data_IF_406034915504
#
_entry.id   IF_406034915504
#
_cell.length_a   1.000
_cell.length_b   1.000
_cell.length_c   1.000
_cell.angle_alpha   90.00
_cell.angle_beta   90.00
_cell.angle_gamma   90.00
#
_symmetry.space_group_name_H-M   'P 1'
#
loop_
_entity.id
_entity.type
_entity.pdbx_description
1 polymer ?
#
# COMPACT_ATOMS: atom_id res chain seq x y z
N UNK A 1 -4.50 17.68 -8.20
CA UNK A 1 -6.21 16.95 -8.31
C UNK A 1 -6.70 16.83 -7.52
N UNK A 2 -8.09 16.55 -7.03
CA UNK A 2 -8.88 16.40 -5.87
C UNK A 2 -9.15 14.70 -6.19
N UNK A 3 -9.17 14.41 -4.47
CA UNK A 3 -9.58 12.76 -5.03
C UNK A 3 -11.01 12.94 -3.70
N UNK A 4 -11.99 13.80 -4.23
CA UNK A 4 -13.28 14.17 -4.02
C UNK A 4 -13.95 13.59 -4.76
N UNK A 5 -14.68 12.50 -4.38
CA UNK A 5 -15.76 11.34 -5.59
C UNK A 5 -15.11 10.46 -5.72
N UNK A 6 -13.49 10.41 -6.22
CA UNK A 6 -12.98 9.40 -6.82
C UNK A 6 -12.60 7.99 -5.87
N UNK A 7 -12.90 6.89 -6.72
CA UNK A 7 -12.88 5.24 -5.79
C UNK A 7 -11.85 4.74 -6.08
N UNK A 8 -10.97 4.56 -4.71
CA UNK A 8 -9.62 4.12 -4.37
C UNK A 8 -9.96 2.60 -4.04
N UNK A 9 -9.46 1.91 -4.90
CA UNK A 9 -9.39 0.17 -4.45
C UNK A 9 -8.07 0.15 -3.36
N UNK A 10 -7.93 -0.03 -2.31
CA UNK A 10 -7.14 -0.36 -1.16
C UNK A 10 -6.83 -1.88 -0.56
N UNK A 11 -6.04 -2.60 -1.21
CA UNK A 11 -5.69 -3.97 -0.67
C UNK A 11 -4.91 -4.10 0.83
N UNK A 12 -5.32 -4.62 1.75
CA UNK A 12 -4.98 -5.00 3.08
C UNK A 12 -5.41 -3.52 3.86
N UNK A 13 -6.29 -2.47 3.59
CA UNK A 13 -6.92 -1.70 4.13
C UNK A 13 -7.70 -1.98 5.42
N UNK A 14 -7.67 -3.24 5.93
CA UNK A 14 -8.44 -3.09 7.45
C UNK A 14 -7.36 -2.83 8.75
N UNK A 15 -6.15 -2.27 8.10
CA UNK A 15 -5.59 -1.58 9.72
C UNK A 15 -3.82 -1.53 8.67
N UNK A 16 -3.42 -0.53 9.77
CA UNK A 16 -1.92 0.13 9.08
C UNK A 16 -1.86 0.94 8.22
N UNK A 17 -0.77 0.85 7.28
CA UNK A 17 -0.65 1.93 6.08
C UNK A 17 -1.84 2.03 5.44
N UNK A 18 -2.37 0.65 4.92
CA UNK A 18 -3.23 0.81 4.18
C UNK A 18 -4.69 1.68 4.44
N UNK A 19 -5.30 1.53 6.27
CA UNK A 19 -5.97 1.77 6.65
C UNK A 19 -5.79 3.46 6.85
N UNK A 20 -4.11 3.76 7.62
CA UNK A 20 -4.16 5.50 7.17
C UNK A 20 -4.77 5.93 6.14
N UNK A 21 -3.98 5.59 4.74
CA UNK A 21 -4.16 5.94 3.50
C UNK A 21 -5.84 6.07 3.43
N UNK A 22 -6.40 5.17 3.34
CA UNK A 22 -7.85 4.88 3.56
C UNK A 22 -8.44 6.17 4.16
N UNK A 23 -8.39 6.58 5.36
CA UNK A 23 -8.63 7.69 6.39
C UNK A 23 -8.34 8.70 6.03
N UNK A 24 -6.77 8.76 5.19
CA UNK A 24 -6.38 10.28 4.70
C UNK A 24 -7.64 10.24 3.04
N UNK A 25 -7.81 9.77 2.38
CA UNK A 25 -8.12 9.96 1.23
C UNK A 25 -10.07 10.09 1.50
N UNK A 26 -10.75 9.37 3.00
CA UNK A 26 -11.54 9.58 3.16
C UNK A 26 -12.08 11.27 3.60
N UNK A 27 -11.03 11.34 4.23
CA UNK A 27 -11.21 13.50 5.11
C UNK A 27 -11.48 14.28 3.51
N UNK A 28 -11.21 13.71 2.44
CA UNK A 28 -10.92 14.77 1.35
C UNK A 28 -12.18 14.43 -0.01
N UNK A 29 -13.52 13.20 0.90
CA UNK A 29 -14.43 12.86 0.93
C UNK A 29 -14.44 11.78 -0.60
N UNK A 30 -13.37 10.94 -0.72
CA UNK A 30 -13.47 9.78 -1.35
C UNK A 30 -14.19 8.69 -1.18
N UNK A 31 -14.79 7.84 -2.06
CA UNK A 31 -15.13 6.57 -2.33
C UNK A 31 -14.09 5.20 -2.08
N UNK A 32 -13.86 4.85 -1.04
CA UNK A 32 -13.04 3.94 -0.68
C UNK A 32 -13.81 2.32 -0.38
N UNK A 33 -12.80 1.25 -1.13
CA UNK A 33 -12.63 -0.39 -0.82
C UNK A 33 -11.99 -0.33 0.30
N UNK A 34 -12.39 -1.27 1.00
CA UNK A 34 -11.41 -1.65 1.67
C UNK A 34 -11.31 -3.49 1.15
N UNK A 35 -10.14 -3.31 0.78
CA UNK A 35 -10.34 -5.25 0.64
C UNK A 35 -9.02 -5.69 1.16
N UNK A 36 -9.66 -6.57 1.82
CA UNK A 36 -8.63 -7.28 2.96
C UNK A 36 -9.59 -8.66 3.50
N UNK A 37 -8.96 -9.69 4.33
CA UNK A 37 -9.27 -10.94 4.62
C UNK A 37 -10.12 -11.25 5.59
N UNK A 38 -10.06 -9.75 6.87
CA UNK A 38 -9.88 -9.92 7.97
C UNK A 38 -11.69 -9.35 8.24
N UNK A 39 -12.38 -10.67 8.62
CA UNK A 39 -14.27 -10.39 9.15
C UNK A 39 -13.88 -10.04 10.82
N UNK A 40 -13.53 -11.04 11.19
CA UNK A 40 -13.34 -11.16 12.51
C UNK A 40 -12.22 -10.30 13.63
N UNK A 41 -12.57 -9.85 14.50
CA UNK A 41 -11.56 -9.21 15.85
C UNK A 41 -10.61 -10.11 16.23
N UNK A 42 -8.90 -9.88 16.03
CA UNK A 42 -8.20 -11.09 16.49
C UNK A 42 -7.28 -10.56 17.39
N UNK A 43 -7.25 -11.26 18.52
CA UNK A 43 -6.66 -10.81 19.83
C UNK A 43 -5.56 -9.47 19.79
N UNK A 44 -4.61 -10.05 18.85
CA UNK A 44 -3.20 -9.49 18.89
C UNK A 44 -3.35 -8.59 17.53
N UNK A 45 -4.18 -8.35 16.76
CA UNK A 45 -4.37 -7.92 15.65
C UNK A 45 -5.62 -6.95 15.27
N UNK A 46 -5.79 -5.43 15.95
CA UNK A 46 -7.01 -4.83 16.17
C UNK A 46 -7.38 -4.50 13.87
N UNK A 47 -8.67 -4.58 13.94
CA UNK A 47 -9.19 -3.96 13.06
C UNK A 47 -9.93 -5.12 12.27
N UNK A 48 -10.79 -5.06 11.16
CA UNK A 48 -11.70 -5.52 10.31
C UNK A 48 -11.65 -4.72 9.34
N UNK A 49 -12.29 -5.51 8.42
CA UNK A 49 -13.14 -4.39 6.87
C UNK A 49 -14.19 -3.97 7.49
N UNK A 50 -15.05 -4.34 8.66
CA UNK A 50 -16.18 -3.38 9.12
C UNK A 50 -15.11 -2.12 9.74
N UNK A 51 -14.89 -2.76 10.91
CA UNK A 51 -14.33 -1.35 11.58
C UNK A 51 -13.61 -0.78 11.02
N UNK A 52 -12.72 -0.45 9.77
CA UNK A 52 -12.20 -0.07 8.61
C UNK A 52 -13.24 0.52 7.98
N UNK A 53 -14.19 0.22 7.53
CA UNK A 53 -15.01 0.78 6.75
C UNK A 53 -15.94 1.74 7.90
N UNK A 54 -16.25 1.81 8.99
CA UNK A 54 -16.85 2.40 9.88
C UNK A 54 -16.08 3.74 10.31
N UNK A 55 -14.29 3.66 10.33
CA UNK A 55 -13.84 4.75 10.74
C UNK A 55 -13.38 5.74 9.40
N UNK A 56 -13.98 4.84 8.04
CA UNK A 56 -14.01 5.92 6.84
C UNK A 56 -15.07 6.77 6.63
N UNK A 57 -16.04 6.35 6.91
CA UNK A 57 -17.16 6.86 6.94
C UNK A 57 -17.34 8.24 8.23
N UNK A 58 -17.01 7.73 9.66
CA UNK A 58 -16.48 8.60 10.57
C UNK A 58 -15.73 9.55 10.03
N UNK A 59 -14.75 9.78 9.05
CA UNK A 59 -13.83 10.54 8.41
C UNK A 59 -14.24 11.37 7.14
N UNK A 60 -15.35 11.05 6.77
CA UNK A 60 -16.23 11.80 6.13
C UNK A 60 -16.36 11.06 4.56
N UNK A 61 -15.88 10.28 3.93
CA UNK A 61 -15.49 9.23 3.66
C UNK A 61 -16.88 8.90 2.99
N UNK A 62 -16.84 7.78 2.00
CA UNK A 62 -18.04 6.46 1.35
C UNK A 62 -17.38 4.92 1.65
N UNK A 63 -17.13 4.21 2.33
CA UNK A 63 -16.73 2.95 2.45
C UNK A 63 -17.81 1.56 2.10
N UNK A 64 -16.77 0.79 1.54
CA UNK A 64 -17.13 -0.68 0.67
C UNK A 64 -16.29 -1.53 1.30
N UNK A 65 -16.49 -1.98 2.18
CA UNK A 65 -16.11 -3.34 3.34
C UNK A 65 -16.25 -4.44 2.46
N UNK A 66 -15.31 -5.27 1.73
CA UNK A 66 -15.02 -6.58 0.53
C UNK A 66 -14.14 -7.57 1.49
N UNK A 67 -14.59 -8.93 1.72
CA UNK A 67 -13.85 -9.67 1.97
C UNK A 67 -13.27 -10.27 0.86
N UNK A 68 -11.94 -10.53 0.86
CA UNK A 68 -10.99 -10.80 -0.06
C UNK A 68 -9.67 -10.99 -0.17
N UNK A 69 -9.18 -12.24 0.02
CA UNK A 69 -7.89 -12.70 0.00
C UNK A 69 -7.24 -12.39 -1.41
N UNK A 70 -5.92 -11.35 -1.84
CA UNK A 70 -6.13 -11.13 -2.61
C UNK A 70 -4.59 -12.18 -3.60
N UNK A 71 -5.05 -13.34 -3.09
CA UNK A 71 -4.06 -14.79 -3.90
C UNK A 71 -5.00 -15.31 -4.59
N UNK A 72 -6.27 -15.42 -4.40
CA UNK A 72 -7.45 -15.80 -5.71
C UNK A 72 -8.11 -14.93 -6.50
N UNK A 73 -8.05 -15.29 -7.55
CA UNK A 73 -8.15 -14.04 -8.72
C UNK A 73 -9.78 -14.05 -8.72
N UNK A 74 -10.29 -14.88 -8.39
CA UNK A 74 -11.86 -15.21 -8.35
C UNK A 74 -12.64 -13.84 -7.67
N UNK A 75 -12.22 -14.10 -5.92
CA UNK A 75 -12.14 -12.76 -5.07
C UNK A 75 -12.20 -11.80 -5.31
N UNK A 76 -10.84 -11.54 -5.78
CA UNK A 76 -10.15 -9.92 -6.82
C UNK A 76 -11.17 -9.91 -7.81
N UNK A 77 -11.26 -10.75 -8.64
CA UNK A 77 -12.25 -9.89 -9.86
C UNK A 77 -13.83 -9.82 -9.24
N UNK A 78 -14.64 -10.70 -8.10
CA UNK A 78 -15.77 -10.40 -8.18
C UNK A 78 -15.41 -9.30 -6.64
N UNK A 79 -14.58 -8.80 -6.07
CA UNK A 79 -14.67 -7.88 -5.53
C UNK A 79 -14.28 -6.14 -6.45
N UNK A 80 -13.60 -6.41 -8.00
CA UNK A 80 -13.72 -5.70 -8.76
C UNK A 80 -14.91 -4.91 -9.31
N UNK A 81 -15.42 -6.16 -9.33
CA UNK A 81 -16.95 -6.17 -10.00
C UNK A 81 -18.12 -4.99 -9.13
N UNK A 82 -17.93 -5.92 -8.04
CA UNK A 82 -18.88 -5.03 -6.78
C UNK A 82 -18.45 -3.77 -6.56
N UNK A 83 -16.93 -3.25 -6.93
CA UNK A 83 -16.53 -2.07 -6.60
C UNK A 83 -17.44 -1.24 -7.71
N UNK A 84 -17.37 -2.27 -9.23
CA UNK A 84 -17.68 -0.74 -10.19
C UNK A 84 -19.41 -0.74 -10.49
N UNK A 85 -19.83 -1.89 -9.19
CA UNK A 85 -21.96 -1.62 -8.96
C UNK A 85 -22.09 -0.57 -8.11
N UNK A 86 -21.07 -0.93 -7.29
CA UNK A 86 -21.49 0.56 -6.01
C UNK A 86 -20.86 1.73 -6.83
N UNK A 87 -20.06 2.35 -7.06
CA UNK A 87 -19.36 3.63 -7.36
C UNK A 87 -19.06 3.69 -9.01
N UNK A 88 -19.67 2.88 -9.75
CA UNK A 88 -19.61 3.21 -11.12
C UNK A 88 -18.25 3.20 -11.58
N UNK A 89 -16.53 2.68 -10.90
CA UNK A 89 -15.42 2.50 -11.88
C UNK A 89 -14.23 2.60 -10.73
N UNK A 90 -13.20 2.50 -11.13
CA UNK A 90 -12.37 2.77 -10.49
C UNK A 90 -10.94 3.75 -10.70
N UNK A 91 -10.61 4.66 -10.26
CA UNK A 91 -10.11 5.92 -10.06
C UNK A 91 -8.74 5.11 -10.08
N UNK A 92 -8.50 4.55 -8.89
CA UNK A 92 -6.94 4.28 -7.56
C UNK A 92 -6.93 3.03 -7.32
N UNK A 93 -6.14 2.36 -7.87
CA UNK A 93 -5.74 1.37 -7.00
C UNK A 93 -4.21 0.97 -6.06
N UNK A 94 -4.46 0.83 -4.73
CA UNK A 94 -3.31 0.86 -3.26
C UNK A 94 -3.12 -1.00 -3.80
N UNK A 95 -1.74 -0.66 -4.21
CA UNK A 95 -1.43 -2.48 -3.51
C UNK A 95 -0.45 -2.20 -2.30
N UNK A 96 -1.05 -2.42 -1.34
CA UNK A 96 -0.39 -2.34 0.15
C UNK A 96 -0.58 -3.83 0.69
N UNK A 97 -1.57 -4.29 0.21
CA UNK A 97 -1.58 -6.11 1.34
C UNK A 97 -0.29 -6.52 1.07
N UNK A 98 0.31 -6.87 2.06
CA UNK A 98 1.85 -7.92 1.96
C UNK A 98 2.00 -8.42 3.61
N UNK A 99 2.94 -10.17 2.93
CA UNK A 99 2.64 -10.59 3.64
C UNK A 99 4.84 -10.48 4.44
N UNK A 100 4.81 -10.47 5.36
CA UNK A 100 6.47 -10.74 6.02
C UNK A 100 6.95 -11.95 6.72
N UNK A 101 8.23 -12.06 6.25
CA UNK A 101 9.15 -12.80 6.99
C UNK A 101 10.23 -12.26 6.61
N UNK A 102 10.76 -11.74 8.08
CA UNK A 102 12.64 -11.47 7.83
C UNK A 102 13.81 -12.95 8.40
N UNK A 103 13.75 -13.70 7.94
CA UNK A 103 14.47 -15.00 8.02
C UNK A 103 15.21 -15.63 6.94
N UNK A 104 16.35 -16.28 7.33
CA UNK A 104 17.56 -16.52 6.68
C UNK A 104 16.84 -17.67 5.42
N UNK A 105 17.65 -17.70 4.54
CA UNK A 105 16.62 -19.04 3.24
C UNK A 105 17.25 -20.01 4.51
N UNK A 106 17.89 -20.57 5.29
CA UNK A 106 17.59 -22.02 6.04
C UNK A 106 16.57 -22.10 6.88
N UNK A 107 15.90 -20.53 7.33
CA UNK A 107 15.01 -20.58 8.31
C UNK A 107 13.73 -19.74 7.66
N UNK A 108 13.60 -20.40 6.46
CA UNK A 108 12.29 -19.76 6.04
C UNK A 108 12.16 -21.22 5.39
N UNK A 109 10.55 -21.56 6.08
CA UNK A 109 9.77 -22.50 5.69
C UNK A 109 9.06 -22.45 4.19
N UNK A 110 9.06 -23.26 3.13
CA UNK A 110 8.13 -23.16 1.80
C UNK A 110 7.17 -22.30 1.80
N UNK A 111 6.03 -23.02 2.89
CA UNK A 111 4.94 -22.02 3.18
C UNK A 111 4.38 -20.58 2.90
N UNK A 112 5.86 -20.13 3.85
CA UNK A 112 5.69 -18.98 4.19
C UNK A 112 6.77 -18.19 2.88
N UNK A 113 7.22 -18.55 2.25
CA UNK A 113 8.10 -18.54 0.85
C UNK A 113 6.65 -18.16 -0.11
N UNK A 114 6.24 -19.42 -0.33
CA UNK A 114 4.73 -19.03 -1.01
C UNK A 114 3.69 -17.88 -0.59
N UNK A 115 3.39 -17.59 0.65
CA UNK A 115 2.82 -16.98 0.95
C UNK A 115 3.34 -15.99 0.65
N UNK A 116 4.64 -15.31 0.87
CA UNK A 116 4.71 -14.48 0.41
C UNK A 116 4.71 -13.78 -0.79
N UNK A 117 5.44 -14.42 -2.16
CA UNK A 117 4.64 -14.81 -3.44
C UNK A 117 3.59 -14.22 -3.48
N UNK A 118 2.61 -15.11 -3.23
CA UNK A 118 1.18 -14.94 -3.23
C UNK A 118 1.17 -13.84 -3.10
N UNK A 119 0.90 -13.66 -2.35
CA UNK A 119 0.31 -11.94 -1.61
C UNK A 119 1.17 -10.84 -2.34
N UNK A 120 2.48 -10.64 -2.06
CA UNK A 120 3.09 -9.71 -2.51
C UNK A 120 3.26 -9.25 -3.96
N UNK A 121 4.25 -10.22 -4.79
CA UNK A 121 4.07 -10.01 -5.97
C UNK A 121 3.34 -10.78 -6.91
N UNK A 122 2.20 -11.92 -6.77
CA UNK A 122 0.93 -12.27 -7.45
C UNK A 122 0.15 -11.73 -6.94
N UNK A 123 -0.20 -11.02 -5.92
CA UNK A 123 -1.11 -10.28 -5.87
C UNK A 123 -1.56 -9.31 -6.30
N UNK A 124 -0.12 -7.90 -6.18
CA UNK A 124 -0.26 -6.99 -6.77
C UNK A 124 -0.20 -7.14 -8.00
N UNK A 125 -0.15 -8.16 -9.17
CA UNK A 125 -0.01 -8.68 -10.22
C UNK A 125 -1.73 -8.57 -10.75
N UNK A 126 -2.34 -9.34 -9.96
CA UNK A 126 -3.77 -9.85 -10.11
C UNK A 126 -4.49 -9.12 -9.77
N UNK A 127 -4.38 -7.60 -8.69
CA UNK A 127 -5.12 -6.63 -8.87
C UNK A 127 -4.99 -5.51 -9.60
N UNK A 128 -3.89 -5.11 -10.28
CA UNK A 128 -3.39 -4.34 -11.04
C UNK A 128 -3.94 -5.19 -12.31
N UNK A 129 -4.22 -6.28 -12.55
CA UNK A 129 -4.69 -6.61 -13.87
C UNK A 129 -6.48 -6.53 -13.97
N UNK A 130 -6.83 -6.64 -13.06
CA UNK A 130 -8.54 -6.91 -12.63
C UNK A 130 -8.61 -5.22 -12.36
N UNK A 131 -8.03 -4.36 -12.20
CA UNK A 131 -9.03 -2.88 -12.11
C UNK A 131 -8.38 -2.35 -13.32
N UNK A 132 -7.34 -2.71 -14.36
CA UNK A 132 -7.22 -1.93 -15.87
C UNK A 132 -7.85 -1.59 -16.31
N UNK A 133 -9.81 -2.37 -16.88
CA UNK A 133 -10.10 -1.99 -17.30
C UNK A 133 -11.23 -0.63 -17.53
N UNK A 134 -11.09 -0.24 -16.07
CA UNK A 134 -11.54 0.21 -15.06
C UNK A 134 -10.88 1.79 -14.73
N UNK A 135 -9.50 1.65 -14.82
CA UNK A 135 -8.42 2.53 -14.81
C UNK A 135 -7.82 3.13 -15.60
N UNK A 136 -8.44 2.78 -17.37
CA UNK A 136 -8.51 3.18 -18.37
C UNK A 136 -9.24 3.91 -18.68
N UNK A 137 -10.47 4.10 -17.78
CA UNK A 137 -11.41 5.12 -18.21
C UNK A 137 -11.94 6.66 -17.02
N UNK A 138 -10.78 6.33 -16.37
CA UNK A 138 -10.69 7.25 -15.11
C UNK A 138 -10.18 8.46 -15.86
N UNK A 139 -10.22 9.92 -15.15
CA UNK A 139 -9.96 10.85 -15.49
C UNK A 139 -8.47 11.04 -15.41
N UNK A 140 -7.81 10.87 -14.16
CA UNK A 140 -7.01 10.70 -13.02
C UNK A 140 -6.56 9.40 -13.07
N UNK A 141 -5.96 8.27 -13.66
CA UNK A 141 -5.86 7.19 -12.64
C UNK A 141 -4.33 6.59 -12.11
N UNK A 142 -4.46 6.56 -10.96
CA UNK A 142 -2.95 5.67 -10.12
C UNK A 142 -3.33 4.21 -10.15
N UNK A 143 -2.22 3.69 -10.12
CA UNK A 143 -1.81 2.40 -9.31
C UNK A 143 -0.66 2.53 -8.37
N UNK A 144 -1.01 2.69 -6.76
CA UNK A 144 0.28 3.05 -6.00
C UNK A 144 0.53 1.94 -5.59
N UNK A 145 2.14 1.10 -5.27
CA UNK A 145 2.75 0.09 -4.44
C UNK A 145 3.11 0.40 -3.52
N UNK A 146 2.69 -0.13 -2.35
CA UNK A 146 3.51 0.24 -1.30
C UNK A 146 5.15 -1.44 -1.05
N UNK A 147 6.38 -0.81 -2.12
CA UNK A 147 7.26 -1.51 -2.55
C UNK A 147 8.59 -0.48 -2.61
N UNK A 148 9.36 -1.07 -2.39
CA UNK A 148 10.74 -0.15 -2.43
C UNK A 148 11.52 0.13 -3.71
N UNK A 149 12.37 1.48 -3.79
CA UNK A 149 13.30 1.48 -4.80
C UNK A 149 13.69 -0.29 -5.20
N UNK A 150 14.37 -0.34 -6.37
CA UNK A 150 14.93 -1.06 -6.45
C UNK A 150 16.67 -0.82 -6.53
N UNK A 151 17.15 -1.72 -5.85
CA UNK A 151 18.78 -1.45 -5.34
C UNK A 151 19.56 -3.29 -4.93
N UNK A 152 20.01 -3.45 -6.29
CA UNK A 152 20.19 -4.56 -7.07
C UNK A 152 21.76 -5.20 -5.69
N UNK A 153 22.10 -4.50 -4.76
CA UNK A 153 23.37 -4.64 -4.05
C UNK A 153 23.22 -5.74 -2.91
N UNK A 154 23.75 -6.95 -2.83
CA UNK A 154 23.59 -8.31 -2.23
C UNK A 154 23.58 -7.78 -0.13
N UNK A 155 23.71 -6.86 0.04
CA UNK A 155 23.05 -6.20 1.43
C UNK A 155 21.74 -6.39 1.54
N UNK A 156 21.31 -6.21 0.62
CA UNK A 156 19.45 -6.17 0.50
C UNK A 156 18.68 -7.55 0.61
N UNK A 157 19.44 -8.80 -0.05
CA UNK A 157 18.99 -9.50 -0.02
C UNK A 157 19.17 -10.69 0.40
N UNK A 158 20.81 -10.31 1.55
CA UNK A 158 21.70 -11.80 2.05
C UNK A 158 20.65 -11.96 3.83
N UNK A 159 20.17 -11.10 4.40
CA UNK A 159 19.41 -11.29 5.40
C UNK A 159 17.91 -12.06 5.30
N UNK A 160 17.18 -11.60 4.14
CA UNK A 160 16.02 -12.19 4.28
C UNK A 160 15.65 -12.54 2.52
N UNK A 161 16.53 -13.23 1.51
CA UNK A 161 16.40 -13.54 0.26
C UNK A 161 14.50 -13.51 0.07
N UNK A 162 13.84 -14.05 0.53
CA UNK A 162 12.58 -14.44 -0.05
C UNK A 162 11.59 -13.08 0.32
N UNK A 163 11.82 -12.61 1.41
CA UNK A 163 10.62 -11.50 1.72
C UNK A 163 11.65 -10.12 0.43
N UNK A 164 12.77 -10.18 0.17
CA UNK A 164 13.64 -9.31 -0.99
C UNK A 164 12.82 -9.80 -2.46
N UNK A 165 12.94 -11.14 -2.77
CA UNK A 165 12.34 -11.19 -4.24
C UNK A 165 10.79 -10.84 -3.84
N UNK A 166 10.33 -10.63 -3.28
CA UNK A 166 8.41 -10.90 -3.31
C UNK A 166 8.22 -9.25 -3.02
N UNK A 167 9.14 -8.41 -2.26
CA UNK A 167 8.85 -7.13 -2.56
C UNK A 167 9.58 -6.51 -3.33
N UNK A 168 10.64 -6.86 -4.21
CA UNK A 168 11.60 -6.26 -5.16
C UNK A 168 10.47 -6.93 -6.73
N UNK A 169 9.73 -8.08 -6.46
CA UNK A 169 8.64 -8.43 -7.51
C UNK A 169 7.29 -7.48 -7.49
N UNK A 170 7.18 -6.96 -6.56
CA UNK A 170 5.86 -5.64 -6.07
C UNK A 170 6.98 -4.71 -7.03
N UNK A 171 7.88 -4.30 -6.76
CA UNK A 171 8.53 -3.41 -7.56
C UNK A 171 8.77 -3.51 -9.17
N UNK A 172 9.36 -4.59 -9.27
CA UNK A 172 9.42 -4.82 -10.57
C UNK A 172 8.11 -5.08 -11.81
N UNK A 173 7.10 -4.89 -10.57
CA UNK A 173 5.91 -4.68 -11.37
C UNK A 173 5.52 -3.23 -12.34
N UNK A 174 5.93 -2.61 -10.84
CA UNK A 174 5.64 -0.91 -10.89
C UNK A 174 6.49 -0.51 -12.45
N UNK A 175 8.07 -0.77 -12.39
CA UNK A 175 8.92 -0.56 -13.29
C UNK A 175 8.13 -0.81 -15.03
N UNK A 176 7.43 -1.86 -15.00
CA UNK A 176 6.90 -2.65 -16.09
C UNK A 176 5.76 -2.22 -16.35
N UNK A 177 4.80 -2.21 -15.61
CA UNK A 177 3.49 -1.85 -15.76
C UNK A 177 3.79 0.01 -16.03
N UNK A 178 4.31 0.51 -15.25
CA UNK A 178 4.42 2.54 -15.72
C UNK A 178 4.79 2.63 -17.02
N UNK A 179 5.42 1.47 -17.90
CA UNK A 179 5.75 2.23 -19.13
C UNK A 179 4.51 1.21 -19.62
N UNK A 180 3.87 0.30 -19.62
CA UNK A 180 2.94 -0.41 -20.59
C UNK A 180 1.94 0.51 -20.88
N UNK A 181 1.36 0.72 -19.52
CA UNK A 181 0.27 1.50 -19.76
C UNK A 181 -0.11 3.04 -19.22
N UNK A 182 0.99 3.55 -20.14
CA UNK A 182 1.40 5.12 -20.15
C UNK A 182 0.90 5.56 -21.43
N UNK A 183 0.43 4.44 -22.46
CA UNK A 183 -0.20 5.13 -23.81
C UNK A 183 -2.08 4.89 -22.89
N UNK A 184 -2.09 4.65 -21.98
CA UNK A 184 -3.88 4.63 -21.16
C UNK A 184 -3.66 5.98 -20.22
N UNK A 185 -2.51 6.19 -20.25
CA UNK A 185 -2.45 7.41 -19.30
C UNK A 185 -2.51 7.51 -17.72
N UNK A 186 -2.20 5.98 -17.26
CA UNK A 186 -2.68 5.18 -15.83
C UNK A 186 -1.00 6.18 -15.56
N UNK A 187 -0.82 6.26 -14.43
CA UNK A 187 0.36 6.63 -13.20
C UNK A 187 0.59 5.24 -12.26
N UNK A 188 1.86 4.71 -12.50
CA UNK A 188 1.87 3.92 -11.91
C UNK A 188 3.61 3.86 -11.37
N UNK A 189 3.38 4.18 -9.41
CA UNK A 189 4.68 4.37 -9.14
C UNK A 189 4.38 3.67 -8.18
N UNK A 190 5.42 3.22 -7.05
CA UNK A 190 6.14 2.94 -6.00
C UNK A 190 5.75 3.81 -4.57
N UNK A 191 5.75 3.53 -3.39
CA UNK A 191 6.17 4.25 -2.32
C UNK A 191 6.51 3.25 -1.38
N UNK A 192 7.53 4.13 -0.98
CA UNK A 192 8.70 3.09 0.88
C UNK A 192 8.46 4.19 1.30
N UNK A 193 8.48 3.96 3.24
CA UNK A 193 8.49 4.81 4.21
C UNK A 193 10.28 4.94 4.08
N UNK A 194 10.56 6.00 4.88
CA UNK A 194 11.70 6.29 5.33
C UNK A 194 12.65 5.40 6.27
N UNK A 195 11.47 5.69 7.34
CA UNK A 195 11.62 4.84 8.60
C UNK A 195 10.47 3.81 9.04
N UNK A 196 10.67 2.69 10.03
CA UNK A 196 9.73 1.68 10.24
C UNK A 196 8.94 2.62 10.65
N UNK A 197 7.71 2.06 10.40
CA UNK A 197 5.90 2.55 10.68
C UNK A 197 5.49 2.05 11.85
N UNK A 198 5.07 2.42 12.59
CA UNK A 198 4.26 1.71 13.63
C UNK A 198 2.95 0.84 13.37
N UNK A 199 3.29 -0.18 13.16
CA UNK A 199 2.06 -1.06 12.64
C UNK A 199 1.89 -2.11 13.06
N UNK A 200 0.92 -2.86 13.48
CA UNK A 200 0.67 -4.21 14.26
C UNK A 200 1.62 -5.42 13.15
N UNK A 201 2.04 -4.80 11.77
CA UNK A 201 3.13 -5.63 11.44
C UNK A 201 4.69 -5.81 12.11
N UNK A 202 4.78 -4.83 12.63
CA UNK A 202 5.97 -4.56 13.59
C UNK A 202 6.00 -5.68 14.77
N UNK A 203 5.23 -6.14 15.24
CA UNK A 203 4.67 -7.32 16.00
C UNK A 203 5.58 -8.32 15.95
N UNK A 204 5.46 -9.17 15.00
CA UNK A 204 5.85 -10.16 14.23
C UNK A 204 7.63 -10.21 13.56
N UNK A 205 8.37 -9.11 13.68
CA UNK A 205 9.70 -8.14 13.38
C UNK A 205 10.48 -8.93 14.93
N UNK A 206 11.52 -9.40 15.20
CA UNK A 206 11.86 -9.79 16.30
C UNK A 206 12.90 -8.21 16.32
N UNK A 207 12.87 -7.62 17.21
CA UNK A 207 13.60 -6.42 17.38
C UNK A 207 13.24 -5.26 17.15
N UNK A 208 11.98 -5.46 16.69
CA UNK A 208 10.94 -4.07 16.09
C UNK A 208 10.87 -3.55 16.92
N UNK A 209 11.45 -1.97 17.17
CA UNK A 209 11.08 -0.91 18.57
C UNK A 209 10.17 -0.30 17.73
N UNK A 210 8.65 -0.42 17.97
CA UNK A 210 7.84 0.68 17.12
C UNK A 210 8.29 2.17 17.80
N UNK A 211 8.62 2.04 18.93
CA UNK A 211 9.03 3.80 19.56
C UNK A 211 10.04 4.56 18.53
N UNK A 212 10.74 3.88 17.52
CA UNK A 212 11.86 4.20 16.75
C UNK A 212 11.22 4.51 15.38
N UNK A 213 9.77 4.38 15.57
CA UNK A 213 9.42 4.15 13.90
C UNK A 213 8.64 5.84 13.92
N UNK A 214 7.60 5.90 13.07
CA UNK A 214 6.38 6.62 12.48
C UNK A 214 5.32 6.34 12.84
N UNK A 215 4.30 7.36 12.27
CA UNK A 215 2.88 6.47 12.64
C UNK A 215 2.62 6.36 10.94
N UNK A 216 1.49 5.84 10.17
CA UNK A 216 1.14 5.56 9.14
C UNK A 216 0.72 6.70 8.37
N UNK A 217 0.38 8.06 9.00
CA UNK A 217 0.22 9.28 8.79
C UNK A 217 1.06 9.65 7.93
N UNK A 218 2.20 9.56 7.88
CA UNK A 218 3.62 10.12 6.90
C UNK A 218 3.19 9.13 5.48
N UNK A 219 2.68 7.96 5.76
CA UNK A 219 2.68 7.36 3.83
C UNK A 219 1.53 7.84 3.67
N UNK A 220 0.23 7.76 4.53
CA UNK A 220 -1.17 8.26 3.88
C UNK A 220 -0.81 9.56 2.98
N UNK A 221 -0.06 10.88 3.66
CA UNK A 221 -0.38 12.03 3.37
C UNK A 221 0.63 12.30 2.06
N UNK A 222 1.68 11.63 2.00
CA UNK A 222 2.69 11.07 0.79
C UNK A 222 2.02 10.38 -0.13
N UNK A 223 1.31 9.35 0.14
CA UNK A 223 0.14 8.53 -0.77
C UNK A 223 -0.67 9.56 -1.56
N UNK A 224 -1.78 10.03 -0.29
CA UNK A 224 -2.50 11.45 -1.15
C UNK A 224 -1.68 12.48 -1.85
N UNK A 225 -0.90 12.86 -1.32
CA UNK A 225 0.11 13.92 -2.27
C UNK A 225 0.17 12.96 -4.12
N UNK A 226 0.94 12.06 -3.99
CA UNK A 226 1.39 11.32 -5.19
C UNK A 226 -0.19 10.98 -5.89
N UNK A 227 -1.12 10.53 -5.49
CA UNK A 227 -2.36 10.41 -5.96
C UNK A 227 -3.06 11.41 -6.20
N UNK A 228 -3.10 12.75 -6.27
CA UNK A 228 -3.21 14.01 -6.87
C UNK A 228 -2.33 14.99 -7.49
N UNK A 229 -1.57 14.28 -8.39
CA UNK A 229 -0.59 14.97 -9.18
C UNK A 229 -1.21 14.28 -10.55
N UNK A 230 -0.61 14.85 -11.58
CA UNK A 230 -0.98 14.33 -12.93
C UNK A 230 -0.94 13.16 -13.32
N UNK A 231 -1.25 11.90 -13.93
CA UNK A 231 -0.73 10.76 -13.53
C UNK A 231 -0.07 10.46 -14.67
N UNK A 232 -0.60 11.19 -16.04
CA UNK A 232 0.57 11.31 -17.57
C UNK A 232 1.87 11.63 -17.18
N UNK A 233 2.05 12.46 -16.09
CA UNK A 233 3.67 12.68 -16.11
C UNK A 233 4.16 12.35 -14.40
N UNK A 234 3.49 11.64 -13.84
CA UNK A 234 3.76 10.90 -12.16
C UNK A 234 3.54 9.61 -12.57
N UNK A 235 5.10 8.92 -13.06
CA UNK A 235 4.67 7.77 -13.47
C UNK A 235 5.74 7.00 -13.58
N UNK A 236 6.25 5.41 -13.18
CA UNK A 236 7.82 4.91 -12.95
C UNK A 236 8.44 5.56 -11.60
N UNK A 237 7.92 6.03 -11.08
CA UNK A 237 8.93 6.64 -9.70
C UNK A 237 8.90 5.33 -8.62
N UNK A 238 9.74 5.49 -7.45
CA UNK A 238 9.89 5.00 -6.59
C UNK A 238 10.23 5.81 -5.42
N UNK A 239 9.08 6.10 -4.94
CA UNK A 239 8.66 7.25 -4.35
C UNK A 239 9.46 6.92 -2.51
N UNK A 240 9.93 7.93 -1.70
CA UNK A 240 10.67 8.21 -0.33
C UNK A 240 9.25 8.78 0.30
N UNK A 241 8.36 8.74 1.52
CA UNK A 241 7.66 9.64 2.03
C UNK A 241 8.02 10.90 2.47
N UNK A 242 9.20 11.12 2.87
CA UNK A 242 9.84 12.00 3.59
C UNK A 242 10.57 13.04 2.13
N UNK A 243 10.48 12.20 0.97
CA UNK A 243 10.78 13.35 -0.22
C UNK A 243 9.60 13.78 -0.75
N UNK A 244 8.88 12.87 -0.69
CA UNK A 244 7.87 13.49 -1.27
C UNK A 244 7.12 14.66 -0.61
N UNK A 245 7.10 14.60 0.73
CA UNK A 245 5.89 15.16 1.24
C UNK A 245 7.30 16.54 1.71
N UNK A 246 8.40 16.63 1.57
CA UNK A 246 9.37 17.92 1.16
C UNK A 246 9.46 18.76 -0.14
N UNK A 247 9.12 18.27 -0.85
CA UNK A 247 8.23 18.39 -2.52
C UNK A 247 7.11 19.00 -2.27
N UNK A 248 6.04 18.41 -1.40
CA UNK A 248 4.87 19.21 -0.96
C UNK A 248 5.23 20.52 -0.24
N UNK A 249 6.42 20.50 0.47
CA UNK A 249 6.60 21.67 1.51
C UNK A 249 6.69 21.66 2.75
N UNK A 250 6.35 20.50 3.20
CA UNK A 250 6.13 19.79 4.67
C UNK A 250 8.34 19.57 4.75
N UNK A 251 8.14 20.03 5.67
CA UNK A 251 9.87 19.86 6.21
C UNK A 251 10.21 19.52 7.55
N UNK A 252 8.95 19.93 8.05
CA UNK A 252 9.29 19.26 9.63
C UNK A 252 8.21 18.01 9.60
N UNK A 253 9.09 16.79 9.85
CA UNK A 253 7.83 15.64 10.68
C UNK A 253 8.08 14.92 11.98
N UNK A 254 8.39 15.67 12.54
CA UNK A 254 7.93 15.75 14.37
C UNK A 254 6.85 15.27 14.46
N UNK A 255 5.84 15.85 13.84
CA UNK A 255 4.42 15.45 14.10
C UNK A 255 4.32 13.75 13.88
N UNK A 256 4.89 13.19 13.07
CA UNK A 256 4.68 11.80 12.47
C UNK A 256 5.65 10.88 13.50
N UNK A 257 6.49 11.66 14.28
CA UNK A 257 7.39 10.42 15.16
C UNK A 257 6.66 9.53 16.40
N UNK A 258 6.45 8.23 16.58
CA UNK A 258 5.59 7.80 17.97
C UNK A 258 6.12 7.99 19.11
N UNK A 259 7.44 8.50 19.48
CA UNK A 259 8.38 9.18 20.33
C UNK A 259 8.58 10.19 20.21
N UNK A 260 8.32 11.24 20.23
CA UNK A 260 9.15 12.20 19.74
C UNK A 260 10.49 12.49 20.51
N UNK A 261 11.86 12.90 20.03
CA UNK A 261 13.68 12.75 20.53
C UNK A 261 13.41 11.36 20.44
N UNK A 262 13.51 10.57 20.08
CA UNK A 262 14.07 9.03 20.13
C UNK A 262 14.67 9.05 18.52
N UNK A 263 15.85 8.59 18.57
CA UNK A 263 16.64 8.27 17.53
C UNK A 263 15.69 7.41 16.38
N UNK A 264 15.06 8.16 15.19
CA UNK A 264 14.23 7.68 14.37
C UNK A 264 15.16 6.11 13.79
N UNK A 265 14.63 5.16 13.58
CA UNK A 265 14.82 3.73 12.81
C UNK A 265 14.62 3.59 11.04
N UNK A 266 15.85 3.86 10.63
CA UNK A 266 15.35 3.51 8.98
C UNK A 266 15.07 2.43 8.27
N UNK A 267 14.14 2.47 7.49
CA UNK A 267 13.37 1.09 6.94
C UNK A 267 14.13 -0.07 6.29
N UNK A 268 14.03 -1.38 6.19
CA UNK A 268 14.73 -2.35 5.27
C UNK A 268 14.64 -1.34 3.54
N UNK A 269 15.94 -1.97 3.11
CA UNK A 269 16.06 -1.38 1.90
C UNK A 269 16.80 -0.07 1.11
N UNK A 270 16.60 0.94 2.32
CA UNK A 270 17.59 2.47 2.30
C UNK A 270 18.46 2.33 3.56
N UNK A 271 19.35 3.06 2.55
CA UNK A 271 20.52 3.17 3.29
C UNK A 271 20.67 4.54 4.49
#
# INVERSE_FOLDING_TARGET
>A
MSLREKTIFITGASRGIGLGIALRAAREGANVVVAAKTAVPHPKLPGTVYTAASAIEAAGGKALPLLVDIRFEDQVHDAVQKTVERFGGIDVLVNNASAISLTATADTPLKRFDLMMDVNLRGTYVCSQACLPYLAKAQNPHILTLSPPLDMRAKWFAPHVAYTIAKYGMSMCVLGMAEEFRPLGIGVNALWPRTIIATAALQVIPGAEAERGRTPEIVADAAVYILTQDSHTTTGNFFIDEEVLAEAGITDFSGYAVSPGMPLRTDVFLD
#
